data_IF_785095250620
#
_entry.id   IF_785095250620
#
_cell.length_a   1.000
_cell.length_b   1.000
_cell.length_c   1.000
_cell.angle_alpha   90.00
_cell.angle_beta   90.00
_cell.angle_gamma   90.00
#
_symmetry.space_group_name_H-M   'P 1'
#
loop_
_entity.id
_entity.type
_entity.pdbx_description
1 polymer ?
#
# COMPACT_ATOMS: atom_id res chain seq x y z
N UNK A 1 31.39 -26.46 22.08
CA UNK A 1 30.54 -26.54 21.19
C UNK A 1 28.95 -26.07 21.71
N UNK A 2 28.39 -26.63 23.04
CA UNK A 2 27.48 -26.63 23.64
C UNK A 2 27.37 -24.80 24.45
N UNK A 3 28.15 -24.15 24.56
CA UNK A 3 28.03 -22.60 24.48
C UNK A 3 27.56 -21.86 23.53
N UNK A 4 28.07 -22.13 22.80
CA UNK A 4 27.83 -21.15 21.23
C UNK A 4 26.20 -21.68 20.75
N UNK A 5 25.97 -22.94 20.75
CA UNK A 5 24.47 -23.49 20.23
C UNK A 5 23.40 -22.72 21.73
N UNK A 6 23.81 -22.31 22.87
CA UNK A 6 22.85 -21.86 23.48
C UNK A 6 23.30 -20.71 23.35
N UNK A 7 24.08 -19.61 23.08
CA UNK A 7 24.15 -18.28 22.49
C UNK A 7 23.33 -18.11 21.11
N UNK A 8 23.38 -19.06 20.17
CA UNK A 8 22.97 -19.00 18.89
C UNK A 8 20.90 -19.12 19.10
N UNK A 9 21.05 -19.75 20.02
CA UNK A 9 19.42 -20.13 20.71
C UNK A 9 19.12 -18.97 20.78
N UNK A 10 19.22 -18.16 21.86
CA UNK A 10 19.05 -17.27 22.53
C UNK A 10 19.06 -15.84 22.04
N UNK A 11 19.82 -15.84 20.86
CA UNK A 11 19.63 -14.68 20.17
C UNK A 11 18.67 -14.68 18.82
N UNK A 12 18.37 -16.16 18.35
CA UNK A 12 17.54 -16.41 17.87
C UNK A 12 15.73 -16.49 17.97
N UNK A 13 15.91 -17.30 19.51
CA UNK A 13 14.88 -16.30 20.56
C UNK A 13 14.29 -15.27 20.39
N UNK A 14 15.34 -14.41 20.75
CA UNK A 14 15.00 -13.09 20.65
C UNK A 14 14.20 -11.74 19.86
N UNK A 15 15.18 -12.53 18.66
CA UNK A 15 14.71 -11.93 17.01
C UNK A 15 13.09 -12.21 16.93
N UNK A 16 12.90 -14.13 16.99
CA UNK A 16 12.01 -14.56 16.88
C UNK A 16 10.20 -13.57 17.70
N UNK A 17 10.95 -13.52 19.11
CA UNK A 17 10.17 -12.81 19.90
C UNK A 17 9.86 -11.65 19.54
N UNK A 18 11.30 -10.48 19.03
CA UNK A 18 10.78 -9.47 18.65
C UNK A 18 9.62 -9.42 17.36
N UNK A 19 9.68 -10.14 16.50
CA UNK A 19 9.32 -10.47 15.62
C UNK A 19 7.79 -10.72 15.89
N UNK A 20 7.47 -11.42 16.69
CA UNK A 20 6.48 -12.20 16.89
C UNK A 20 5.49 -10.81 17.73
N UNK A 21 6.08 -10.28 18.84
CA UNK A 21 5.65 -8.51 19.28
C UNK A 21 5.45 -7.85 18.68
N UNK A 22 5.96 -7.49 17.56
CA UNK A 22 5.46 -6.24 16.79
C UNK A 22 4.32 -6.43 15.99
N UNK A 23 2.85 -5.59 16.32
CA UNK A 23 1.60 -5.80 15.90
C UNK A 23 2.02 -5.64 14.38
N UNK A 24 2.80 -5.58 13.79
CA UNK A 24 3.05 -5.04 12.34
C UNK A 24 3.76 -5.80 11.61
N UNK A 25 3.79 -7.10 12.17
CA UNK A 25 4.49 -8.23 11.16
C UNK A 25 3.47 -8.31 9.78
N UNK A 26 2.64 -8.09 9.82
CA UNK A 26 1.52 -7.69 8.82
C UNK A 26 1.69 -6.09 8.26
N UNK A 27 2.68 -5.48 8.40
CA UNK A 27 2.38 -4.42 7.88
C UNK A 27 3.94 -3.93 7.13
N UNK A 28 4.53 -5.11 7.23
CA UNK A 28 6.02 -5.27 6.49
C UNK A 28 6.27 -4.51 4.88
N UNK A 29 4.94 -4.39 4.45
CA UNK A 29 5.85 -3.66 3.25
C UNK A 29 4.10 -2.65 2.82
N UNK A 30 3.93 -2.03 4.14
CA UNK A 30 2.72 -1.06 3.62
C UNK A 30 3.50 -0.04 3.51
N UNK A 31 3.11 0.41 2.29
CA UNK A 31 2.97 2.36 1.87
C UNK A 31 1.49 3.17 2.36
N UNK A 32 2.21 3.37 3.82
CA UNK A 32 1.20 4.48 4.34
C UNK A 32 1.88 5.76 3.99
N UNK A 33 0.45 6.93 3.93
CA UNK A 33 0.10 7.86 3.65
C UNK A 33 -0.40 8.29 2.16
N UNK A 34 -0.17 9.23 1.78
CA UNK A 34 -1.17 9.83 0.84
C UNK A 34 -0.27 10.98 0.09
N UNK A 35 -0.12 11.21 -0.92
CA UNK A 35 0.31 12.34 -1.37
C UNK A 35 -0.15 12.59 -2.68
N UNK A 36 -0.17 14.03 -3.30
CA UNK A 36 -0.97 14.08 -4.45
C UNK A 36 0.29 14.81 -5.30
N UNK A 37 1.48 14.98 -4.79
CA UNK A 37 2.75 15.81 -5.58
C UNK A 37 3.72 14.72 -5.70
N UNK A 38 4.25 14.98 -7.01
CA UNK A 38 5.59 14.32 -7.53
C UNK A 38 6.43 14.40 -6.15
N UNK A 39 6.91 15.19 -5.74
CA UNK A 39 7.69 15.10 -4.54
C UNK A 39 7.52 14.63 -3.46
N UNK A 40 6.16 14.21 -3.34
CA UNK A 40 5.56 13.41 -1.53
C UNK A 40 5.56 12.05 -2.38
N UNK A 41 5.46 11.95 -3.46
CA UNK A 41 5.99 10.39 -4.45
C UNK A 41 7.47 9.80 -3.87
N UNK A 42 8.59 10.76 -3.96
CA UNK A 42 10.00 10.13 -3.97
C UNK A 42 9.72 10.25 -2.29
N UNK A 43 9.29 11.20 -1.47
CA UNK A 43 9.08 11.05 -0.06
C UNK A 43 8.58 9.86 0.49
N UNK A 44 7.57 9.29 -0.02
CA UNK A 44 6.68 8.04 0.02
C UNK A 44 7.53 6.49 -0.20
N UNK A 45 8.24 6.99 -1.27
CA UNK A 45 9.75 6.14 -1.46
C UNK A 45 10.64 5.85 -0.01
N UNK A 46 10.72 7.21 0.04
CA UNK A 46 12.49 6.88 1.04
C UNK A 46 11.66 6.30 1.85
N UNK A 47 10.71 6.49 2.84
CA UNK A 47 10.10 6.60 3.78
C UNK A 47 9.66 4.77 3.98
N UNK A 48 9.04 4.56 2.73
CA UNK A 48 8.58 2.59 2.22
C UNK A 48 10.22 1.90 2.62
N UNK A 49 11.02 2.47 1.83
CA UNK A 49 12.01 1.79 2.23
C UNK A 49 13.04 1.92 3.66
N UNK A 50 13.00 3.15 4.43
CA UNK A 50 13.27 2.93 5.51
C UNK A 50 12.43 2.60 6.68
N UNK A 51 11.23 2.26 6.57
CA UNK A 51 10.62 1.82 7.39
C UNK A 51 10.10 0.31 7.27
N UNK A 52 9.88 -0.23 5.73
CA UNK A 52 9.67 -1.78 5.52
C UNK A 52 11.50 -2.34 6.41
N UNK A 53 10.77 -3.52 7.41
CA UNK A 53 11.87 -3.93 8.29
C UNK A 53 12.61 -5.50 7.25
N UNK A 54 12.23 -6.08 6.78
CA UNK A 54 12.40 -6.55 5.36
C UNK A 54 13.21 -6.49 4.34
N UNK A 55 12.92 -5.38 3.95
CA UNK A 55 13.85 -4.49 3.32
C UNK A 55 15.79 -4.23 3.77
N UNK A 56 15.39 -3.94 5.04
CA UNK A 56 16.40 -3.17 5.97
C UNK A 56 17.22 -4.83 6.45
N UNK A 57 16.39 -5.72 6.72
CA UNK A 57 17.08 -7.21 6.72
C UNK A 57 17.55 -7.76 5.84
N UNK A 58 16.92 -8.11 4.85
CA UNK A 58 17.67 -8.37 3.37
C UNK A 58 19.09 -7.45 3.06
N UNK A 59 19.10 -6.15 2.97
CA UNK A 59 20.19 -5.38 2.71
C UNK A 59 21.50 -5.84 4.23
N UNK A 60 21.14 -5.93 5.24
CA UNK A 60 21.61 -6.14 6.40
C UNK A 60 22.47 -7.59 5.49
N UNK A 61 21.28 -8.36 5.49
CA UNK A 61 22.04 -9.46 4.85
C UNK A 61 22.65 -9.96 3.78
N UNK A 62 22.94 -9.07 3.12
CA UNK A 62 23.63 -9.17 1.86
C UNK A 62 25.11 -8.25 2.51
N UNK A 63 25.01 -7.01 3.33
CA UNK A 63 25.99 -6.53 3.30
C UNK A 63 27.20 -7.34 4.51
N UNK A 64 26.56 -8.74 5.27
CA UNK A 64 27.07 -9.79 6.43
C UNK A 64 28.14 -10.74 5.26
N UNK A 65 26.51 -11.00 4.17
CA UNK A 65 27.24 -12.42 3.41
C UNK A 65 28.87 -11.64 2.33
N UNK A 66 28.12 -10.53 1.76
CA UNK A 66 29.67 -9.75 0.88
C UNK A 66 30.81 -9.67 1.18
N UNK A 67 30.74 -9.11 2.65
CA UNK A 67 31.83 -8.81 3.84
C UNK A 67 32.87 -7.78 2.86
N UNK A 68 32.16 -7.13 1.98
CA UNK A 68 33.06 -6.25 0.77
C UNK A 68 32.09 -5.49 0.38
N UNK A 69 32.08 -4.05 0.58
CA UNK A 69 31.12 -2.99 0.18
C UNK A 69 31.18 -3.19 -1.01
N UNK A 70 32.21 -3.29 -1.97
CA UNK A 70 31.87 -2.82 -3.37
C UNK A 70 31.50 -4.27 -3.71
N UNK A 71 31.49 -5.37 -3.39
CA UNK A 71 30.11 -6.85 -3.48
C UNK A 71 29.00 -6.60 -3.13
N UNK A 72 28.55 -5.95 -2.01
CA UNK A 72 27.38 -5.28 -1.45
C UNK A 72 26.52 -4.23 -1.96
N UNK A 73 26.96 -3.58 -2.37
CA UNK A 73 26.91 -1.84 -3.64
C UNK A 73 26.37 -3.10 -4.75
N UNK A 74 27.05 -3.81 -5.62
CA UNK A 74 26.73 -3.90 -6.69
C UNK A 74 25.33 -5.47 -6.69
N UNK A 75 25.17 -5.76 -5.49
CA UNK A 75 24.45 -7.07 -5.35
C UNK A 75 22.41 -6.30 -4.90
N UNK A 76 23.08 -5.15 -4.25
CA UNK A 76 21.80 -4.04 -3.69
C UNK A 76 21.45 -3.27 -5.24
N UNK A 77 22.31 -2.92 -5.95
CA UNK A 77 21.96 -2.32 -6.78
C UNK A 77 21.34 -3.08 -7.87
N UNK A 78 21.68 -4.41 -7.93
CA UNK A 78 21.15 -5.59 -8.83
C UNK A 78 19.60 -5.89 -8.32
N UNK A 79 19.74 -5.74 -7.07
CA UNK A 79 18.43 -6.21 -6.02
C UNK A 79 16.99 -4.59 -6.53
N UNK A 80 17.61 -3.60 -6.36
CA UNK A 80 17.32 -2.19 -6.95
C UNK A 80 16.38 -2.24 -8.12
N UNK A 81 17.62 -2.57 -9.06
CA UNK A 81 17.25 -2.42 -10.53
C UNK A 81 16.53 -3.26 -11.07
N UNK A 82 16.02 -4.44 -10.42
CA UNK A 82 15.08 -5.80 -10.27
C UNK A 82 13.76 -5.15 -10.19
N UNK A 83 13.71 -4.27 -8.73
CA UNK A 83 12.60 -4.01 -8.19
C UNK A 83 12.14 -2.50 -9.24
N UNK A 84 12.65 -1.76 -9.38
CA UNK A 84 12.44 -0.83 -10.33
C UNK A 84 11.79 -0.93 -11.82
N UNK A 85 12.51 -1.77 -12.29
CA UNK A 85 11.94 -2.48 -13.69
C UNK A 85 10.55 -3.14 -13.28
N UNK A 86 10.37 -3.90 -12.32
CA UNK A 86 9.20 -4.38 -12.21
C UNK A 86 7.96 -3.73 -11.74
N UNK A 87 8.16 -3.03 -10.93
CA UNK A 87 7.72 -1.99 -10.49
C UNK A 87 7.17 -0.74 -11.00
N UNK A 88 7.62 -0.50 -12.19
CA UNK A 88 7.78 0.32 -13.22
C UNK A 88 6.68 -0.49 -14.31
N UNK A 89 7.29 -1.43 -14.78
CA UNK A 89 6.53 -2.12 -16.05
C UNK A 89 5.18 -2.37 -15.70
N UNK A 90 5.08 -2.85 -14.50
CA UNK A 90 3.46 -3.83 -13.41
C UNK A 90 2.35 -2.81 -13.43
N UNK A 91 3.19 -1.10 -12.83
CA UNK A 91 2.48 -0.01 -13.06
C UNK A 91 1.78 0.32 -14.30
N UNK A 92 2.84 0.73 -15.20
CA UNK A 92 2.51 0.95 -16.51
C UNK A 92 1.12 -0.36 -17.12
N UNK A 93 1.77 -1.40 -17.29
CA UNK A 93 0.74 -2.30 -17.73
C UNK A 93 -0.32 -2.90 -16.91
N UNK A 94 -0.94 -2.20 -15.62
CA UNK A 94 -1.69 -2.48 -15.12
C UNK A 94 -1.79 -3.99 -14.34
N UNK A 95 -0.48 -4.39 -14.22
CA UNK A 95 -0.56 -5.69 -14.14
C UNK A 95 -0.78 -5.83 -12.28
N UNK A 96 -2.02 -6.65 -12.07
CA UNK A 96 -2.18 -6.79 -10.76
C UNK A 96 -1.57 -8.27 -9.99
N UNK A 97 -1.08 -8.09 -9.10
CA UNK A 97 -0.74 -9.66 -8.25
C UNK A 97 -0.93 -9.71 -6.89
N UNK A 98 -1.27 -10.91 -6.53
CA UNK A 98 -1.59 -11.10 -5.06
C UNK A 98 0.02 -10.50 -4.10
N UNK A 99 -0.78 -9.33 -3.57
CA UNK A 99 0.14 -8.82 -2.92
C UNK A 99 0.97 -9.86 -1.30
N UNK A 100 0.04 -10.43 -0.91
CA UNK A 100 0.05 -11.60 0.11
C UNK A 100 1.17 -12.87 -0.24
N UNK A 101 0.72 -12.63 -1.71
CA UNK A 101 1.78 -14.03 -2.10
C UNK A 101 3.30 -13.63 -2.46
N UNK A 102 3.41 -12.45 -2.87
CA UNK A 102 4.60 -11.76 -2.83
C UNK A 102 5.44 -11.67 -1.85
N UNK A 103 4.72 -11.01 -0.76
CA UNK A 103 5.06 -11.03 0.74
C UNK A 103 5.71 -12.20 1.33
N UNK A 104 4.85 -13.48 1.08
CA UNK A 104 5.66 -15.00 1.53
C UNK A 104 7.00 -14.92 0.34
N UNK A 105 6.90 -14.65 -0.82
CA UNK A 105 8.12 -14.72 -1.83
C UNK A 105 9.20 -13.92 -0.71
N UNK A 106 8.85 -12.65 -0.54
CA UNK A 106 9.96 -11.49 0.10
C UNK A 106 10.61 -11.85 1.05
N UNK A 107 9.75 -12.93 2.16
CA UNK A 107 10.15 -13.37 3.35
C UNK A 107 11.22 -15.16 3.08
N UNK A 108 10.70 -15.64 2.32
CA UNK A 108 11.65 -16.73 2.23
C UNK A 108 12.55 -16.32 1.12
N UNK A 109 13.29 -14.83 0.44
CA UNK A 109 14.23 -14.00 0.09
C UNK A 109 15.36 -13.79 1.39
N UNK A 110 14.53 -14.04 2.61
CA UNK A 110 15.52 -13.52 3.77
C UNK A 110 16.43 -14.90 4.23
N UNK A 111 15.35 -15.76 4.30
CA UNK A 111 15.59 -16.88 4.23
C UNK A 111 16.57 -17.69 3.65
N UNK A 112 16.70 -17.78 2.09
CA UNK A 112 17.65 -17.87 1.32
C UNK A 112 18.94 -17.35 1.73
N UNK A 113 19.02 -15.61 1.63
CA UNK A 113 20.29 -14.81 2.30
C UNK A 113 21.06 -15.92 3.76
N UNK A 114 19.74 -16.38 4.61
CA UNK A 114 20.11 -16.55 5.72
C UNK A 114 20.87 -18.29 5.42
N UNK A 115 20.24 -18.77 5.00
CA UNK A 115 21.03 -20.27 4.59
C UNK A 115 21.97 -20.45 3.78
N UNK A 116 22.21 -19.25 2.77
CA UNK A 116 23.44 -18.91 2.11
C UNK A 116 24.77 -18.62 3.02
N UNK A 117 24.21 -17.70 4.30
CA UNK A 117 25.44 -16.99 4.54
C UNK A 117 25.65 -18.23 6.01
N UNK A 118 24.87 -19.25 6.61
CA UNK A 118 25.14 -20.26 7.41
C UNK A 118 25.76 -21.60 7.12
N UNK A 119 25.77 -21.15 5.66
CA UNK A 119 26.75 -22.32 4.97
C UNK A 119 28.20 -21.53 4.60
N UNK A 120 28.46 -20.21 4.67
CA UNK A 120 29.59 -19.58 4.48
C UNK A 120 29.03 -18.30 3.17
N UNK A 121 29.86 -18.62 2.24
CA UNK A 121 29.41 -17.37 1.09
C UNK A 121 29.43 -18.33 -0.16
N UNK A 122 28.25 -18.05 -0.86
CA UNK A 122 28.04 -18.58 -2.12
C UNK A 122 29.87 -18.90 -3.22
N UNK A 123 29.31 -20.22 -3.42
CA UNK A 123 30.45 -20.52 -4.40
C UNK A 123 30.42 -20.52 -5.69
N UNK A 124 28.94 -19.70 -6.12
CA UNK A 124 28.84 -19.15 -7.60
C UNK A 124 28.41 -17.81 -7.38
N UNK A 125 28.79 -17.00 -7.67
CA UNK A 125 28.53 -15.66 -7.40
C UNK A 125 27.37 -14.89 -8.61
N UNK A 126 27.62 -15.58 -9.62
CA UNK A 126 26.83 -15.55 -10.52
C UNK A 126 25.47 -15.51 -10.85
N UNK A 127 25.44 -16.89 -9.82
CA UNK A 127 23.89 -17.37 -9.42
C UNK A 127 23.42 -16.98 -8.36
N UNK A 128 23.97 -16.43 -7.40
CA UNK A 128 23.55 -15.39 -6.34
C UNK A 128 23.36 -14.37 -6.63
N UNK A 129 23.85 -13.42 -7.49
CA UNK A 129 23.32 -12.38 -8.46
C UNK A 129 22.34 -12.65 -9.38
N UNK A 130 21.89 -13.59 -10.06
CA UNK A 130 20.55 -13.74 -10.67
C UNK A 130 19.66 -13.88 -9.50
N UNK A 131 20.05 -14.74 -8.65
CA UNK A 131 18.47 -14.87 -7.94
C UNK A 131 17.87 -13.65 -6.82
N UNK A 132 19.70 -12.77 -6.43
CA UNK A 132 19.37 -11.44 -6.52
C UNK A 132 18.49 -10.34 -6.92
N UNK A 133 18.83 -10.74 -8.60
CA UNK A 133 18.14 -9.73 -9.34
C UNK A 133 16.45 -10.33 -9.06
N UNK A 134 16.42 -11.63 -9.77
CA UNK A 134 15.03 -12.39 -9.35
C UNK A 134 14.08 -11.90 -8.05
N UNK A 135 14.46 -11.83 -7.20
CA UNK A 135 13.54 -11.69 -5.95
C UNK A 135 13.58 -10.27 -5.91
N UNK A 136 14.58 -9.20 -6.56
CA UNK A 136 14.27 -8.05 -7.20
C UNK A 136 12.99 -7.83 -7.71
N UNK A 137 12.84 -8.50 -8.85
CA UNK A 137 12.11 -8.80 -9.91
C UNK A 137 10.44 -8.82 -9.11
N UNK A 138 10.20 -9.86 -8.38
CA UNK A 138 8.92 -10.20 -7.87
C UNK A 138 9.05 -9.24 -6.57
N UNK A 139 9.68 -8.52 -5.74
CA UNK A 139 9.53 -7.54 -4.94
C UNK A 139 8.69 -6.11 -5.29
N UNK A 140 9.52 -6.06 -6.35
CA UNK A 140 8.46 -4.28 -7.26
C UNK A 140 7.10 -4.76 -8.11
N UNK A 141 7.14 -6.32 -8.34
CA UNK A 141 5.42 -6.68 -8.68
C UNK A 141 4.62 -6.51 -7.24
N UNK A 142 4.97 -7.04 -6.06
CA UNK A 142 3.97 -6.64 -5.06
C UNK A 142 3.85 -4.87 -4.84
N UNK A 143 5.24 -4.88 -4.97
CA UNK A 143 4.97 -3.22 -4.60
C UNK A 143 3.63 -2.54 -5.61
N UNK A 144 4.25 -2.16 -6.86
CA UNK A 144 3.22 -2.06 -8.15
C UNK A 144 1.49 -2.32 -7.73
N UNK A 145 0.99 -3.37 -7.10
CA UNK A 145 -0.19 -3.76 -6.67
C UNK A 145 -0.46 -2.63 -5.79
N UNK A 146 -0.28 -2.71 -5.05
CA UNK A 146 -0.21 -1.50 -3.51
C UNK A 146 -0.32 -0.47 -3.91
N UNK A 147 0.96 0.19 -4.56
CA UNK A 147 0.81 1.14 -5.06
C UNK A 147 -0.03 1.73 -6.38
N UNK A 148 -0.97 0.73 -6.86
CA UNK A 148 -1.68 1.26 -7.93
C UNK A 148 -3.08 0.92 -7.01
N UNK A 149 -3.26 0.81 -5.94
CA UNK A 149 -4.38 0.46 -4.90
C UNK A 149 -4.59 1.96 -3.89
N UNK A 150 -3.61 2.65 -4.03
CA UNK A 150 -3.36 4.35 -3.71
C UNK A 150 -4.51 5.40 -4.26
N UNK A 151 -4.27 4.43 -5.35
CA UNK A 151 -5.25 5.49 -6.69
C UNK A 151 -4.82 6.43 -7.50
N UNK A 152 -3.72 5.93 -8.00
CA UNK A 152 -2.95 6.66 -8.58
C UNK A 152 -3.47 7.76 -9.85
N UNK A 153 -3.61 9.22 -9.74
CA UNK A 153 -4.30 9.87 -11.26
C UNK A 153 -3.76 9.66 -12.41
N UNK A 154 -4.28 8.99 -13.26
CA UNK A 154 -3.68 8.61 -14.94
C UNK A 154 -2.93 9.98 -15.14
N UNK A 155 -3.40 11.32 -14.85
CA UNK A 155 -2.88 12.30 -15.01
C UNK A 155 -1.52 12.45 -14.64
N UNK A 156 -0.17 12.65 -14.72
CA UNK A 156 1.06 12.16 -13.83
C UNK A 156 1.30 11.10 -13.20
N UNK A 157 0.81 9.70 -13.50
CA UNK A 157 1.09 8.41 -12.72
C UNK A 157 2.83 8.49 -13.19
N UNK A 158 3.55 7.93 -14.42
CA UNK A 158 4.58 7.98 -14.71
C UNK A 158 5.56 8.85 -13.99
N UNK A 159 5.44 10.12 -13.44
CA UNK A 159 6.46 11.01 -13.16
C UNK A 159 6.47 10.57 -11.37
N UNK A 160 5.07 9.94 -11.08
CA UNK A 160 4.81 9.73 -9.69
C UNK A 160 5.61 8.39 -9.00
N UNK A 161 5.62 7.62 -10.20
CA UNK A 161 5.99 6.06 -10.04
C UNK A 161 8.00 6.51 -10.07
N UNK A 162 8.36 7.43 -11.27
CA UNK A 162 9.75 7.96 -10.95
C UNK A 162 10.04 8.18 -9.97
N UNK A 163 9.16 9.04 -9.44
CA UNK A 163 9.47 9.72 -8.57
C UNK A 163 9.57 9.09 -7.11
N UNK A 164 8.55 8.11 -6.53
CA UNK A 164 8.89 6.99 -6.07
C UNK A 164 10.15 6.23 -6.24
N UNK A 165 10.45 5.40 -6.78
CA UNK A 165 11.56 4.62 -7.30
C UNK A 165 12.93 5.66 -6.81
N UNK A 166 13.22 7.03 -6.93
CA UNK A 166 14.12 7.49 -6.92
C UNK A 166 13.96 8.03 -5.28
N UNK A 167 13.19 7.74 -4.70
CA UNK A 167 13.05 7.97 -3.52
C UNK A 167 13.27 6.38 -2.53
N UNK A 168 13.13 5.46 -3.20
CA UNK A 168 13.54 4.09 -3.02
C UNK A 168 14.71 4.15 -3.00
N UNK A 169 15.70 4.05 -3.81
CA UNK A 169 17.37 4.55 -3.89
C UNK A 169 17.85 5.36 -2.87
N UNK A 170 16.90 6.63 -2.44
CA UNK A 170 18.12 7.59 -1.65
C UNK A 170 17.44 6.20 -0.35
N UNK A 171 16.51 6.28 0.30
CA UNK A 171 16.18 5.50 1.60
C UNK A 171 17.14 4.19 0.97
N UNK A 172 17.71 3.29 0.55
CA UNK A 172 18.47 2.56 0.22
C UNK A 172 19.75 2.85 0.19
N UNK A 173 20.76 4.15 -0.07
CA UNK A 173 21.67 4.53 0.27
C UNK A 173 21.66 5.32 1.61
N UNK A 174 20.62 5.76 2.27
CA UNK A 174 20.46 5.86 3.46
C UNK A 174 20.96 4.93 4.53
N UNK A 175 20.20 3.17 4.10
CA UNK A 175 19.88 2.41 5.03
C UNK A 175 21.51 1.76 5.27
N UNK A 176 22.09 1.78 3.96
CA UNK A 176 23.70 0.81 3.53
C UNK A 176 24.47 2.11 4.51
N UNK A 177 24.43 2.87 4.67
CA UNK A 177 25.19 4.37 5.22
C UNK A 177 25.33 3.83 6.72
N UNK A 178 23.70 3.96 7.05
CA UNK A 178 23.74 3.72 8.31
C UNK A 178 23.91 2.29 9.02
N UNK A 179 23.47 1.38 8.33
CA UNK A 179 23.95 -0.37 8.57
C UNK A 179 25.52 -0.17 8.51
N UNK A 180 26.41 0.52 7.81
CA UNK A 180 27.64 0.38 8.02
C UNK A 180 28.30 0.79 9.23
N UNK A 181 27.55 2.10 9.68
CA UNK A 181 28.44 2.90 10.69
C UNK A 181 28.09 2.06 11.89
N UNK A 182 26.18 1.89 12.03
CA UNK A 182 26.10 0.77 13.21
C UNK A 182 26.69 -0.29 13.15
N UNK A 183 27.29 -0.92 12.38
CA UNK A 183 27.34 -2.32 12.35
C UNK A 183 29.21 -2.23 12.54
N UNK A 184 30.22 -1.09 11.82
CA UNK A 184 31.13 -0.44 12.98
C UNK A 184 31.40 -0.46 13.91
N UNK A 185 30.78 0.34 14.63
CA UNK A 185 30.58 0.51 16.17
C UNK A 185 29.97 -0.58 17.45
N UNK A 186 28.86 -1.00 16.69
CA UNK A 186 28.37 -2.29 17.52
C UNK A 186 29.25 -3.30 17.10
N UNK A 187 30.50 -4.02 16.23
CA UNK A 187 31.37 -4.69 16.77
C UNK A 187 32.63 -4.21 17.36
N UNK A 188 32.51 -2.91 17.59
CA UNK A 188 33.37 -2.47 18.21
C UNK A 188 33.65 -3.19 19.69
N UNK A 189 32.14 -2.74 20.19
CA UNK A 189 32.28 -2.67 21.66
C UNK A 189 30.98 -4.32 21.63
N UNK A 190 30.83 -5.19 21.05
CA UNK A 190 30.03 -6.12 21.14
C UNK A 190 31.03 -7.38 20.20
N UNK A 191 32.07 -7.81 20.49
CA UNK A 191 33.22 -8.65 19.37
C UNK A 191 32.18 -10.30 19.18
N UNK A 192 31.12 -10.65 20.14
CA UNK A 192 30.25 -11.67 19.90
C UNK A 192 29.47 -11.20 18.67
N UNK A 193 29.01 -9.86 18.08
CA UNK A 193 28.26 -10.04 16.87
C UNK A 193 29.12 -10.00 15.37
N UNK A 194 30.21 -10.33 15.99
CA UNK A 194 31.48 -10.56 14.88
C UNK A 194 31.02 -11.77 14.32
N UNK A 195 30.24 -13.15 15.33
CA UNK A 195 30.10 -14.19 14.35
C UNK A 195 28.88 -14.13 13.38
N UNK A 196 29.62 -14.49 11.97
CA UNK A 196 28.18 -13.93 11.20
C UNK A 196 26.81 -15.76 11.15
N UNK A 197 27.26 -16.59 11.94
CA UNK A 197 26.77 -17.56 11.91
C UNK A 197 24.98 -17.62 12.53
N UNK A 198 25.57 -16.25 13.96
CA UNK A 198 24.22 -15.65 14.63
C UNK A 198 23.55 -14.40 13.69
N UNK A 199 23.94 -14.00 13.04
CA UNK A 199 23.42 -12.87 12.47
C UNK A 199 22.56 -13.56 10.90
N UNK A 200 22.92 -14.41 10.45
CA UNK A 200 22.19 -15.18 9.42
C UNK A 200 21.45 -16.36 9.98
N UNK A 201 21.73 -16.93 11.25
CA UNK A 201 20.48 -17.55 11.76
C UNK A 201 19.34 -16.83 12.30
N UNK A 202 19.68 -15.40 12.76
CA UNK A 202 18.83 -14.89 13.01
C UNK A 202 18.00 -14.61 11.82
N UNK A 203 18.63 -14.06 10.81
CA UNK A 203 17.79 -13.87 9.43
C UNK A 203 17.16 -14.84 9.22
N UNK A 204 16.99 -16.55 9.28
CA UNK A 204 16.80 -17.70 8.54
C UNK A 204 15.67 -17.51 9.60
N UNK A 205 15.33 -17.40 11.07
CA UNK A 205 14.45 -17.62 11.95
C UNK A 205 13.26 -16.06 11.37
N UNK A 206 13.82 -15.16 11.67
CA UNK A 206 12.95 -13.99 11.04
C UNK A 206 12.18 -14.32 10.16
N UNK A 207 12.90 -14.61 8.43
CA UNK A 207 12.03 -15.22 7.57
C UNK A 207 11.05 -16.12 7.54
N UNK A 208 11.44 -16.73 8.02
CA UNK A 208 10.77 -18.13 8.39
C UNK A 208 9.34 -18.18 9.14
N UNK A 209 9.45 -17.25 10.22
CA UNK A 209 8.29 -16.63 11.11
C UNK A 209 7.80 -16.06 10.29
N UNK A 210 7.91 -14.93 9.75
CA UNK A 210 7.19 -14.00 9.23
C UNK A 210 6.70 -14.66 7.73
N UNK A 211 7.57 -15.59 7.08
CA UNK A 211 6.28 -16.15 6.06
C UNK A 211 5.54 -17.46 6.42
N UNK A 212 6.28 -17.81 7.56
CA UNK A 212 4.64 -18.79 8.54
C UNK A 212 3.38 -17.69 8.89
N UNK A 213 3.43 -16.81 9.75
CA UNK A 213 2.68 -15.84 10.31
C UNK A 213 1.64 -15.63 8.68
N UNK A 214 2.48 -14.92 7.44
CA UNK A 214 1.71 -14.15 6.87
C UNK A 214 0.88 -15.85 5.93
N UNK A 215 2.01 -16.78 6.00
CA UNK A 215 0.60 -17.82 4.61
C UNK A 215 -0.64 -18.44 6.03
N UNK A 216 0.15 -18.18 7.25
CA UNK A 216 -1.40 -18.68 8.00
C UNK A 216 -2.28 -17.83 8.36
N UNK A 217 -1.85 -16.12 8.27
CA UNK A 217 -3.28 -14.89 8.44
C UNK A 217 -4.27 -15.19 7.32
N UNK A 218 -3.57 -15.37 6.09
CA UNK A 218 -3.94 -15.26 4.96
C UNK A 218 -4.77 -16.68 4.24
N UNK A 219 -5.12 -17.64 4.56
CA UNK A 219 -5.08 -19.31 4.20
C UNK A 219 -6.62 -18.67 3.02
N UNK A 220 -7.26 -17.94 3.08
CA UNK A 220 -8.39 -17.69 1.76
C UNK A 220 -7.66 -17.04 1.13
N UNK A 221 -7.02 -15.60 1.29
CA UNK A 221 -6.64 -14.73 -0.21
C UNK A 221 -5.36 -15.66 -1.08
N UNK A 222 -4.22 -16.35 -0.13
CA UNK A 222 -3.64 -17.76 -0.82
C UNK A 222 -3.86 -18.46 -1.96
N UNK A 223 -5.11 -19.08 -1.37
CA UNK A 223 -5.49 -20.02 -2.43
C UNK A 223 -6.66 -19.37 -3.32
N UNK A 224 -7.20 -18.68 -3.09
CA UNK A 224 -8.69 -17.72 -3.82
C UNK A 224 -7.56 -17.27 -5.45
N UNK A 225 -7.83 -18.37 -6.64
CA UNK A 225 -7.36 -17.64 -7.87
C UNK A 225 -7.78 -15.68 -7.88
N UNK A 226 -7.02 -15.00 -8.58
CA UNK A 226 -7.40 -13.70 -8.53
C UNK A 226 -8.67 -13.28 -8.76
N UNK A 227 -9.48 -12.81 -8.02
CA UNK A 227 -10.04 -12.08 -7.77
C UNK A 227 -9.83 -10.59 -8.43
N UNK A 228 -10.27 -10.35 -10.24
CA UNK A 228 -10.03 -9.24 -10.70
C UNK A 228 -10.69 -8.29 -9.44
N UNK A 229 -9.35 -7.25 -8.70
CA UNK A 229 -10.06 -6.06 -8.26
C UNK A 229 -11.13 -5.63 -9.67
N UNK A 230 -12.65 -5.25 -9.49
CA UNK A 230 -13.58 -4.89 -10.47
C UNK A 230 -12.73 -3.99 -11.44
N UNK A 231 -12.03 -4.32 -12.21
CA UNK A 231 -12.24 -4.19 -13.89
C UNK A 231 -12.85 -2.80 -13.82
N UNK A 232 -12.33 -1.87 -14.12
CA UNK A 232 -12.95 -0.70 -14.85
C UNK A 232 -14.75 0.01 -15.07
N UNK A 233 -14.82 -0.36 -13.32
CA UNK A 233 -16.60 -0.30 -13.61
C UNK A 233 -17.13 -0.16 -11.93
N UNK A 234 -15.83 -0.15 -11.08
CA UNK A 234 -15.75 -0.04 -9.70
C UNK A 234 -16.05 1.59 -9.46
N UNK A 235 -16.69 2.05 -8.74
CA UNK A 235 -16.47 3.55 -8.10
C UNK A 235 -14.99 3.77 -6.93
N UNK A 236 -14.31 4.59 -7.62
CA UNK A 236 -13.38 4.69 -6.16
C UNK A 236 -13.68 5.89 -5.28
N UNK A 237 -12.91 5.46 -4.44
CA UNK A 237 -13.54 6.02 -3.00
C UNK A 237 -11.95 7.11 -2.46
N UNK A 238 -12.56 7.84 -2.30
CA UNK A 238 -10.85 8.96 -1.68
C UNK A 238 -11.23 9.60 -0.16
N UNK A 239 -10.80 9.97 0.02
CA UNK A 239 -11.15 11.45 1.03
C UNK A 239 -11.49 12.69 0.54
N UNK A 240 -12.52 12.99 1.03
CA UNK A 240 -13.19 13.99 0.08
C UNK A 240 -11.92 15.41 0.23
N UNK A 241 -12.50 15.95 -0.92
CA UNK A 241 -12.07 16.95 -1.54
C UNK A 241 -12.69 18.07 -1.93
N UNK A 242 -14.08 17.71 -1.90
CA UNK A 242 -15.35 18.67 -2.55
C UNK A 242 -15.52 19.37 -1.52
N UNK A 243 -15.46 20.82 -1.59
CA UNK A 243 -16.04 22.15 -0.78
C UNK A 243 -17.56 22.57 -1.32
N UNK A 244 -18.32 22.53 -0.25
CA UNK A 244 -19.59 22.97 -0.72
C UNK A 244 -19.83 24.01 0.42
N UNK A 245 -19.74 25.16 -0.67
CA UNK A 245 -20.31 26.83 1.14
C UNK A 245 -21.33 26.48 1.69
N UNK A 246 -21.21 27.05 3.05
CA UNK A 246 -22.10 27.28 4.35
C UNK A 246 -22.89 27.80 4.37
N UNK A 247 -24.14 27.17 4.37
CA UNK A 247 -25.59 28.61 4.81
C UNK A 247 -26.63 27.43 4.32
N UNK A 248 -27.52 28.75 4.42
CA UNK A 248 -29.02 28.05 4.15
C UNK A 248 -29.98 27.27 4.75
N UNK A 249 -30.57 26.43 4.55
CA UNK A 249 -31.75 25.36 5.28
C UNK A 249 -30.90 24.17 4.57
N UNK A 250 -32.10 23.10 5.06
CA UNK A 250 -32.47 22.57 4.08
C UNK A 250 -32.41 22.34 2.87
N UNK A 251 -32.38 21.67 1.95
CA UNK A 251 -32.77 21.39 0.43
C UNK A 251 -34.89 21.43 0.68
N UNK A 252 -35.15 21.83 -0.75
CA UNK A 252 -36.59 22.17 -1.05
C UNK A 252 -37.17 20.02 -1.10
N UNK A 253 -35.49 20.02 -1.77
CA UNK A 253 -36.58 18.53 -2.49
C UNK A 253 -35.07 17.89 -2.29
N UNK A 254 -35.01 16.40 -2.14
CA UNK A 254 -33.89 15.26 -2.26
C UNK A 254 -33.57 15.26 -3.30
N UNK A 255 -33.97 15.81 -4.69
CA UNK A 255 -33.74 15.12 -6.29
C UNK A 255 -33.99 16.52 -7.42
N UNK A 256 -32.91 17.38 -7.61
CA UNK A 256 -32.48 18.17 -9.16
C UNK A 256 -32.67 17.04 -9.95
N UNK A 257 -33.26 17.98 -11.16
CA UNK A 257 -33.08 17.41 -12.37
C UNK A 257 -32.04 18.33 -13.06
N UNK A 258 -31.39 17.91 -14.67
CA UNK A 258 -31.02 18.24 -15.30
C UNK A 258 -31.28 19.67 -15.73
N UNK A 259 -30.78 20.45 -15.57
CA UNK A 259 -31.09 22.14 -15.55
C UNK A 259 -31.46 23.29 -14.47
N UNK A 260 -31.90 22.47 -13.48
CA UNK A 260 -32.12 23.05 -12.66
C UNK A 260 -30.86 23.39 -11.67
N UNK A 261 -31.43 24.46 -11.09
CA UNK A 261 -30.11 25.23 -10.09
C UNK A 261 -30.22 24.39 -9.02
N UNK A 262 -28.82 23.62 -8.78
CA UNK A 262 -28.55 23.55 -7.39
C UNK A 262 -28.45 24.09 -6.38
N UNK A 263 -29.34 24.19 -5.27
CA UNK A 263 -28.69 25.31 -4.26
C UNK A 263 -27.43 24.47 -3.13
N UNK A 264 -26.22 25.02 -3.74
CA UNK A 264 -24.93 24.37 -2.99
C UNK A 264 -24.90 24.75 -1.49
N UNK A 265 -25.32 26.26 -1.28
CA UNK A 265 -25.32 26.67 0.18
C UNK A 265 -26.07 25.07 0.90
N UNK A 266 -27.14 25.09 0.74
CA UNK A 266 -28.22 23.80 1.00
C UNK A 266 -27.48 22.17 1.25
N UNK A 267 -27.11 22.13 0.57
CA UNK A 267 -26.07 21.15 0.29
C UNK A 267 -24.82 20.93 1.21
N UNK A 268 -24.49 22.08 0.94
CA UNK A 268 -23.22 22.46 1.91
C UNK A 268 -23.77 22.16 3.73
N UNK A 269 -24.97 22.64 3.99
CA UNK A 269 -25.66 22.82 5.28
C UNK A 269 -25.73 21.45 6.05
N UNK A 270 -26.29 20.31 4.69
CA UNK A 270 -26.90 18.97 4.91
C UNK A 270 -25.63 17.82 5.29
N UNK A 271 -24.82 18.51 4.47
CA UNK A 271 -23.60 16.96 4.42
C UNK A 271 -22.89 17.50 5.93
N UNK A 272 -23.13 18.36 6.88
CA UNK A 272 -22.59 18.60 8.05
C UNK A 272 -23.58 17.97 9.18
N UNK A 273 -24.83 17.47 8.84
CA UNK A 273 -25.64 16.60 9.41
C UNK A 273 -25.77 15.29 9.43
N UNK A 274 -25.11 15.36 8.45
CA UNK A 274 -24.15 13.85 7.82
C UNK A 274 -24.85 12.97 6.61
N UNK A 275 -25.68 14.02 5.69
CA UNK A 275 -25.70 13.57 4.51
C UNK A 275 -25.34 12.86 3.64
N UNK A 276 -25.43 12.43 2.56
CA UNK A 276 -24.92 12.15 1.51
C UNK A 276 -25.01 12.50 0.20
N UNK A 277 -24.29 13.47 -0.40
CA UNK A 277 -24.87 13.79 -1.55
C UNK A 277 -24.30 13.15 -3.18
N UNK A 278 -25.30 12.95 -3.48
CA UNK A 278 -25.29 12.31 -4.95
C UNK A 278 -24.71 13.55 -6.11
N UNK A 279 -24.12 13.73 -6.62
CA UNK A 279 -23.82 14.41 -7.39
C UNK A 279 -24.03 13.65 -9.00
N UNK A 280 -24.42 13.87 -10.01
CA UNK A 280 -24.03 13.37 -11.68
C UNK A 280 -24.26 14.50 -12.91
N UNK A 281 -23.98 13.68 -13.62
CA UNK A 281 -23.06 14.46 -14.93
C UNK A 281 -24.62 14.64 -15.81
N UNK A 282 -24.56 16.32 -15.70
CA UNK A 282 -25.80 16.78 -16.47
C UNK A 282 -26.40 15.61 -17.82
N UNK A 283 -25.20 15.00 -18.56
CA UNK A 283 -25.56 14.80 -19.47
C UNK A 283 -26.22 12.98 -20.28
N UNK A 284 -26.70 12.63 -18.91
CA UNK A 284 -26.52 10.77 -18.37
C UNK A 284 -28.01 10.65 -19.38
N UNK A 285 -27.67 9.25 -19.60
CA UNK A 285 -28.98 8.79 -20.53
C UNK A 285 -29.75 8.69 -19.47
N UNK A 286 -31.32 8.47 -20.01
CA UNK A 286 -32.64 8.68 -19.26
C UNK A 286 -32.50 7.54 -18.61
N UNK A 287 -32.05 6.21 -19.01
CA UNK A 287 -32.39 5.68 -17.90
C UNK A 287 -31.26 5.24 -16.77
N UNK A 288 -29.80 5.69 -16.77
CA UNK A 288 -29.10 5.54 -15.90
C UNK A 288 -29.56 7.41 -15.04
N UNK A 289 -30.21 8.53 -15.83
CA UNK A 289 -30.60 9.24 -14.64
C UNK A 289 -31.63 8.94 -13.53
N UNK A 290 -32.69 7.99 -14.35
CA UNK A 290 -33.79 7.42 -13.79
C UNK A 290 -33.45 6.48 -12.37
N UNK A 291 -32.52 5.86 -12.83
CA UNK A 291 -31.67 5.28 -11.52
C UNK A 291 -30.97 5.86 -10.46
N UNK A 292 -30.38 7.12 -10.99
CA UNK A 292 -30.14 8.00 -9.80
C UNK A 292 -31.20 8.36 -9.78
N UNK A 293 -31.82 8.96 -9.80
CA UNK A 293 -33.41 9.71 -8.95
C UNK A 293 -34.08 8.71 -8.61
N UNK A 294 -34.16 7.67 -8.58
CA UNK A 294 -34.67 6.13 -8.03
C UNK A 294 -34.15 5.78 -6.78
N UNK A 295 -32.52 6.24 -6.68
CA UNK A 295 -31.72 5.92 -5.24
C UNK A 295 -31.64 7.19 -4.47
N UNK A 296 -32.07 8.27 -4.92
CA UNK A 296 -31.69 9.29 -4.16
C UNK A 296 -33.39 9.70 -3.43
N UNK A 297 -34.41 9.74 -3.98
CA UNK A 297 -35.42 9.32 -3.52
C UNK A 297 -36.19 8.19 -2.66
N UNK A 298 -35.44 7.02 -3.00
CA UNK A 298 -35.62 6.00 -1.77
C UNK A 298 -35.52 6.38 -0.47
N UNK A 299 -36.57 6.36 0.16
CA UNK A 299 -36.38 6.59 1.52
C UNK A 299 -35.87 5.38 2.59
N UNK A 300 -35.45 4.47 2.03
CA UNK A 300 -34.74 2.96 2.24
C UNK A 300 -33.15 3.62 2.07
N UNK A 301 -32.78 4.60 1.45
CA UNK A 301 -31.45 4.86 1.38
C UNK A 301 -30.91 6.31 2.11
N UNK A 302 -32.08 6.40 3.09
CA UNK A 302 -31.68 6.90 4.21
C UNK A 302 -31.63 9.00 3.94
N UNK A 303 -30.92 9.33 4.36
CA UNK A 303 -30.77 10.89 4.25
C UNK A 303 -29.94 11.37 3.08
N UNK A 304 -30.15 11.43 2.10
CA UNK A 304 -29.53 11.65 0.73
C UNK A 304 -30.12 12.52 -0.17
N UNK A 305 -28.72 13.94 -0.68
CA UNK A 305 -29.58 14.46 -1.78
C UNK A 305 -29.29 14.46 -3.23
N UNK A 306 -29.54 14.80 -3.91
CA UNK A 306 -28.69 14.73 -5.04
C UNK A 306 -28.92 15.77 -6.53
N UNK A 307 -27.91 16.32 -7.37
CA UNK A 307 -28.06 17.00 -8.41
C UNK A 307 -27.01 17.20 -9.23
N UNK A 308 -27.62 17.64 -10.50
CA UNK A 308 -26.06 18.06 -11.47
C UNK A 308 -24.86 18.43 -11.09
N UNK A 309 -23.92 17.64 -11.70
CA UNK A 309 -22.75 19.17 -11.50
C UNK A 309 -21.96 19.27 -12.67
N UNK A 310 -22.37 20.37 -13.17
CA UNK A 310 -21.38 20.86 -14.55
C UNK A 310 -20.18 20.79 -14.08
N UNK A 311 -19.64 20.30 -15.58
CA UNK A 311 -18.02 20.26 -15.78
C UNK A 311 -17.53 18.70 -14.53
N UNK A 312 -18.20 17.94 -14.06
CA UNK A 312 -17.88 16.74 -13.58
C UNK A 312 -17.79 15.66 -15.14
N UNK A 313 -16.44 14.86 -14.53
CA UNK A 313 -16.22 13.50 -15.56
C UNK A 313 -16.87 12.58 -15.29
N UNK A 314 -16.77 11.91 -14.09
CA UNK A 314 -17.56 11.14 -13.52
C UNK A 314 -18.96 10.95 -13.77
N UNK A 315 -19.48 9.60 -14.21
CA UNK A 315 -21.06 9.49 -13.96
C UNK A 315 -21.66 9.78 -12.86
N UNK A 316 -21.13 9.47 -11.66
CA UNK A 316 -21.97 9.63 -10.38
C UNK A 316 -20.56 10.01 -9.35
N UNK A 317 -20.64 11.14 -8.21
CA UNK A 317 -19.97 11.01 -7.09
C UNK A 317 -20.75 11.13 -6.29
N UNK A 318 -20.83 9.99 -5.03
CA UNK A 318 -21.76 10.03 -3.96
C UNK A 318 -20.79 10.84 -2.73
N UNK A 319 -20.44 11.81 -2.10
CA UNK A 319 -20.11 12.16 -1.22
C UNK A 319 -20.41 12.55 0.40
N UNK A 320 -20.16 12.12 1.41
CA UNK A 320 -19.90 12.42 2.92
C UNK A 320 -19.22 13.63 3.53
N UNK A 321 -19.53 13.66 4.68
CA UNK A 321 -18.39 14.20 5.78
C UNK A 321 -16.68 14.15 5.41
N UNK A 322 -16.15 12.82 4.94
CA UNK A 322 -15.09 12.66 5.08
C UNK A 322 -14.38 11.82 4.13
N UNK A 323 -15.36 11.45 2.90
CA UNK A 323 -14.99 10.23 1.49
C UNK A 323 -16.31 11.08 0.83
N UNK A 324 -15.51 10.48 -0.23
CA UNK A 324 -15.99 10.76 -1.82
C UNK A 324 -16.12 9.41 -2.51
N UNK A 325 -16.74 8.92 -3.17
CA UNK A 325 -17.03 7.74 -4.02
C UNK A 325 -17.21 8.56 -5.88
N UNK A 326 -16.06 7.91 -6.17
CA UNK A 326 -16.08 8.71 -7.44
C UNK A 326 -16.60 7.47 -8.51
N UNK A 327 -17.46 7.21 -9.77
CA UNK A 327 -18.05 6.44 -10.46
C UNK A 327 -17.75 6.49 -11.65
N UNK A 328 -17.03 6.10 -12.71
CA UNK A 328 -16.91 6.18 -13.94
C UNK A 328 -18.50 5.92 -14.64
N UNK A 329 -19.01 4.95 -14.37
CA UNK A 329 -20.59 4.82 -14.64
C UNK A 329 -21.49 4.90 -13.64
N UNK A 330 -22.95 4.26 -13.96
CA UNK A 330 -23.96 4.75 -13.00
C UNK A 330 -24.07 3.61 -12.35
N UNK A 331 -22.87 3.18 -11.73
CA UNK A 331 -23.31 2.10 -10.20
C UNK A 331 -23.62 2.43 -9.10
N UNK A 332 -25.26 2.19 -9.11
CA UNK A 332 -25.85 2.18 -7.61
C UNK A 332 -25.96 1.71 -6.67
N UNK A 333 -25.34 0.25 -7.26
CA UNK A 333 -25.07 -0.94 -6.30
C UNK A 333 -23.74 -0.05 -4.99
N UNK A 334 -22.87 -0.05 -5.80
CA UNK A 334 -21.56 1.06 -4.95
C UNK A 334 -22.05 2.08 -4.75
N UNK A 335 -22.59 3.12 -5.24
CA UNK A 335 -22.93 4.23 -4.44
C UNK A 335 -24.27 3.77 -3.19
N UNK A 336 -24.95 2.83 -3.26
CA UNK A 336 -25.45 2.38 -1.74
C UNK A 336 -24.52 1.72 -0.71
N UNK A 337 -23.88 0.68 -1.18
CA UNK A 337 -23.14 0.38 -0.05
C UNK A 337 -22.11 1.58 0.25
N UNK A 338 -21.84 2.05 -0.20
CA UNK A 338 -20.69 3.66 0.28
C UNK A 338 -21.36 4.56 1.05
N UNK A 339 -22.98 4.53 1.08
CA UNK A 339 -23.94 5.05 1.86
C UNK A 339 -23.99 4.62 2.96
N UNK A 340 -24.55 2.67 2.48
CA UNK A 340 -24.67 2.35 4.27
C UNK A 340 -23.84 2.03 5.07
N UNK A 341 -22.38 2.06 4.48
CA UNK A 341 -21.07 2.19 5.52
C UNK A 341 -21.14 3.40 6.51
N UNK A 342 -22.08 4.94 5.73
CA UNK A 342 -21.64 5.62 6.23
C UNK A 342 -22.97 6.04 6.85
N UNK A 343 -23.98 5.22 6.83
CA UNK A 343 -25.01 5.40 8.11
C UNK A 343 -25.36 4.68 8.99
N UNK A 344 -23.84 3.27 8.82
CA UNK A 344 -23.82 2.86 10.05
C UNK A 344 -22.55 3.54 10.77
N UNK A 345 -21.89 4.25 10.64
CA UNK A 345 -20.57 5.51 11.27
C UNK A 345 -21.70 6.20 12.39
N UNK A 346 -21.29 5.88 13.77
CA UNK A 346 -22.25 7.24 14.23
C UNK A 346 -21.53 8.29 14.14
N UNK A 347 -20.55 9.44 13.31
CA UNK A 347 -20.21 10.52 12.90
C UNK A 347 -21.54 10.96 11.87
N UNK A 348 -21.82 9.93 11.30
CA UNK A 348 -22.77 10.17 10.16
C UNK A 348 -24.46 10.78 11.17
N UNK A 349 -24.72 10.66 12.20
CA UNK A 349 -26.14 11.20 13.23
C UNK A 349 -25.63 12.29 13.56
N UNK A 350 -26.79 13.50 13.33
CA UNK A 350 -26.45 14.71 13.73
C UNK A 350 -26.49 14.69 15.27
N UNK A 351 -25.27 15.87 15.14
CA UNK A 351 -25.47 16.18 17.26
C UNK A 351 -26.92 16.73 17.65
N UNK A 352 -27.43 15.71 18.31
CA UNK A 352 -28.35 16.64 19.45
C UNK A 352 -28.07 17.59 20.23
#
# INVERSE_FOLDING_TARGET
>A
MLAGVRQGALVSGVVVAIVLAVPGVAWAHGVGGSSDSVPGFAWLGTTHMLVGWDHLAFVGGILLLARAIRRAAKLISLFALGHSVTLFTATVADWHVNPVLVDVVVALSLVFVGVVGLRGRPKNWTWFAAAVLAFGLVHGLGLSTRLQALGLPSDGMIPRVLAFNIGVEIGQLVAVIAMFIVGDVLSHYVPKLRDPRLSHGALVAAGVVAASILALSAPGEVLQPMQAEPAAGACTVRDRTETFPAGGGHPVKDFFEPGETVPATSFGHVIGDGYVIVNYRPDLAADQLAQVRAFVTDTAAGRVVGGPAPGQTEAIKAVHAYRTAACATTDIDAVREFTDEWFADPRSKPVE
#
